data_IF_187699545698
#
_entry.id   IF_187699545698
#
_cell.length_a   1.000
_cell.length_b   1.000
_cell.length_c   1.000
_cell.angle_alpha   90.00
_cell.angle_beta   90.00
_cell.angle_gamma   90.00
#
_symmetry.space_group_name_H-M   'P 1'
#
loop_
_entity.id
_entity.type
_entity.pdbx_description
1 polymer ?
#
# COMPACT_ATOMS: atom_id res chain seq x y z
N UNK A 1 4.03 19.98 -10.14
CA UNK A 1 3.16 19.45 -9.93
C UNK A 1 2.66 18.39 -10.94
N UNK A 2 3.31 18.07 -12.01
CA UNK A 2 2.71 17.30 -13.08
C UNK A 2 4.31 15.75 -12.91
N UNK A 3 5.52 16.79 -12.50
CA UNK A 3 6.03 15.38 -12.25
C UNK A 3 5.96 14.68 -10.90
N UNK A 4 5.67 15.55 -10.28
CA UNK A 4 5.35 15.03 -9.00
C UNK A 4 4.66 13.87 -8.60
N UNK A 5 2.95 13.84 -9.66
CA UNK A 5 2.36 13.17 -9.84
C UNK A 5 2.88 11.84 -10.51
N UNK A 6 3.77 12.19 -11.65
CA UNK A 6 4.00 10.97 -12.43
C UNK A 6 5.27 10.10 -11.63
N UNK A 7 5.91 10.47 -10.58
CA UNK A 7 6.61 9.56 -9.36
C UNK A 7 6.24 9.23 -8.83
N UNK A 8 5.03 9.80 -8.01
CA UNK A 8 4.05 9.27 -6.97
C UNK A 8 3.25 7.76 -7.68
N UNK A 9 2.64 8.53 -8.88
CA UNK A 9 1.63 6.99 -9.71
C UNK A 9 2.81 5.71 -9.47
N UNK A 10 4.23 6.45 -10.18
CA UNK A 10 5.55 5.31 -10.09
C UNK A 10 6.05 4.69 -8.92
N UNK A 11 5.09 5.08 -8.21
CA UNK A 11 5.91 4.63 -6.38
C UNK A 11 4.86 3.95 -6.28
N UNK A 12 3.23 4.33 -6.68
CA UNK A 12 2.28 3.56 -6.26
C UNK A 12 2.30 2.28 -7.14
N UNK A 13 3.01 2.40 -8.47
CA UNK A 13 2.84 1.05 -9.30
C UNK A 13 2.56 -0.58 -8.83
N UNK A 14 3.59 -0.78 -7.89
CA UNK A 14 3.92 -2.23 -7.59
C UNK A 14 2.74 -2.71 -6.59
N UNK A 15 2.64 -1.67 -5.64
CA UNK A 15 1.45 -1.82 -4.63
C UNK A 15 0.17 -1.89 -5.44
N UNK A 16 -0.41 -1.30 -6.13
CA UNK A 16 -1.54 -1.17 -6.64
C UNK A 16 -1.77 -2.33 -7.78
N UNK A 17 -0.49 -3.14 -8.30
CA UNK A 17 -0.45 -4.33 -9.07
C UNK A 17 -0.82 -4.84 -8.07
N UNK A 18 0.04 -4.96 -7.12
CA UNK A 18 0.12 -6.60 -5.77
C UNK A 18 -1.89 -6.26 -5.32
N UNK A 19 -2.39 -5.38 -5.23
CA UNK A 19 -3.60 -5.49 -4.72
C UNK A 19 -4.52 -6.36 -5.86
N UNK A 20 -4.20 -5.36 -6.84
CA UNK A 20 -5.42 -5.96 -8.02
C UNK A 20 -5.04 -7.68 -8.15
N UNK A 21 -3.94 -8.30 -8.30
CA UNK A 21 -3.60 -9.61 -7.88
C UNK A 21 -4.26 -10.37 -6.73
N UNK A 22 -4.21 -9.51 -5.62
CA UNK A 22 -4.79 -10.60 -4.35
C UNK A 22 -6.14 -10.37 -4.17
N UNK A 23 -6.80 -9.23 -4.56
CA UNK A 23 -8.29 -9.25 -4.45
C UNK A 23 -9.39 -8.61 -5.87
N UNK A 24 -8.36 -8.58 -6.98
CA UNK A 24 -9.45 -8.43 -8.53
C UNK A 24 -10.19 -7.16 -8.17
N UNK A 25 -11.89 -7.27 -8.56
CA UNK A 25 -12.36 -5.93 -8.68
C UNK A 25 -12.91 -5.82 -7.07
N UNK A 26 -12.69 -7.29 -6.22
CA UNK A 26 -12.59 -6.87 -4.78
C UNK A 26 -12.15 -5.80 -4.06
N UNK A 27 -11.19 -4.89 -4.44
CA UNK A 27 -10.47 -4.69 -4.12
C UNK A 27 -11.19 -2.95 -3.71
N UNK A 28 -12.23 -3.12 -4.49
CA UNK A 28 -13.08 -1.54 -4.47
C UNK A 28 -14.23 -1.70 -3.75
N UNK A 29 -14.42 -3.21 -3.47
CA UNK A 29 -15.97 -3.41 -2.54
C UNK A 29 -15.61 -4.25 -1.21
N UNK A 30 -14.41 -4.19 -0.54
CA UNK A 30 -14.01 -4.87 0.79
C UNK A 30 -13.98 -6.38 1.08
N UNK A 31 -13.22 -6.45 0.68
CA UNK A 31 -12.98 -8.22 0.81
C UNK A 31 -11.73 -8.15 2.41
N UNK A 32 -12.58 -9.21 3.20
CA UNK A 32 -12.26 -9.41 4.55
C UNK A 32 -11.04 -10.59 3.87
N UNK A 33 -9.83 -10.42 3.37
CA UNK A 33 -9.01 -11.90 3.23
C UNK A 33 -7.49 -11.70 4.27
N UNK A 34 -7.80 -11.91 5.61
CA UNK A 34 -6.72 -11.50 6.47
C UNK A 34 -5.02 -12.06 5.91
N UNK A 35 -4.75 -12.82 5.20
CA UNK A 35 -3.06 -13.08 4.62
C UNK A 35 -2.54 -12.35 3.65
N UNK A 36 -3.20 -11.27 2.61
CA UNK A 36 -2.70 -10.61 2.31
C UNK A 36 -1.01 -9.72 2.44
N UNK A 37 -0.04 -9.95 1.54
CA UNK A 37 0.72 -9.21 2.43
C UNK A 37 0.88 -7.78 2.28
N UNK A 38 1.75 -7.23 3.25
CA UNK A 38 1.53 -5.73 3.41
C UNK A 38 1.79 -4.37 2.20
N UNK A 39 2.19 -5.21 0.88
CA UNK A 39 2.51 -4.19 0.08
C UNK A 39 0.51 -4.33 -0.81
N UNK A 40 -0.12 -5.70 -0.57
CA UNK A 40 -1.13 -5.49 -1.42
C UNK A 40 -2.25 -4.67 -0.71
N UNK A 41 -1.97 -4.79 0.61
CA UNK A 41 -2.91 -3.80 1.36
C UNK A 41 -2.84 -2.52 1.02
N UNK A 42 -1.73 -1.92 1.41
CA UNK A 42 -1.13 -0.94 0.74
C UNK A 42 -1.83 -0.27 -0.64
N UNK A 43 -1.77 -0.99 -1.46
CA UNK A 43 -2.55 -0.95 -2.74
C UNK A 43 -3.97 -0.96 -2.80
N UNK A 44 -4.48 -1.22 -1.87
CA UNK A 44 -6.32 -1.30 -1.43
C UNK A 44 -6.59 -0.26 -1.30
N UNK A 45 -5.39 0.06 0.13
CA UNK A 45 -6.11 1.62 0.54
C UNK A 45 -5.87 2.65 -0.11
N UNK A 46 -4.99 2.87 -1.26
CA UNK A 46 -5.17 3.74 -2.78
C UNK A 46 -6.07 3.44 -3.20
N UNK A 47 -6.44 2.36 -3.83
CA UNK A 47 -7.51 2.50 -5.02
C UNK A 47 -9.10 2.61 -4.23
N UNK A 48 -9.21 2.47 -2.99
CA UNK A 48 -10.29 3.04 -1.86
C UNK A 48 -10.57 4.45 -2.09
N UNK A 49 -9.04 4.78 -1.46
CA UNK A 49 -8.89 6.20 -1.12
C UNK A 49 -9.52 7.12 -2.86
N UNK A 50 -8.94 6.74 -3.91
CA UNK A 50 -9.55 7.34 -5.34
C UNK A 50 -10.43 7.00 -5.43
N UNK A 51 -11.42 5.68 -5.32
CA UNK A 51 -12.73 5.01 -5.77
C UNK A 51 -13.44 6.14 -4.84
N UNK A 52 -13.17 6.41 -3.22
CA UNK A 52 -14.21 7.39 -2.59
C UNK A 52 -14.25 8.65 -3.09
N UNK A 53 -13.27 9.42 -3.30
CA UNK A 53 -13.26 11.15 -4.53
C UNK A 53 -13.54 10.98 -5.73
N UNK A 54 -14.28 9.51 -6.33
CA UNK A 54 -14.80 9.72 -7.77
C UNK A 54 -16.09 9.65 -7.98
N UNK A 55 -16.83 10.23 -8.70
CA UNK A 55 -18.49 10.66 -9.18
C UNK A 55 -18.50 9.45 -9.59
N UNK A 56 -20.09 8.48 -9.92
CA UNK A 56 -20.42 7.53 -10.62
C UNK A 56 -19.27 6.99 -12.01
N UNK A 57 -19.24 7.88 -12.82
CA UNK A 57 -18.62 7.67 -13.82
C UNK A 57 -16.88 7.53 -13.78
N UNK A 58 -17.12 8.37 -13.37
CA UNK A 58 -15.23 7.57 -12.63
C UNK A 58 -14.99 6.43 -11.77
N UNK A 59 -15.80 6.29 -10.99
CA UNK A 59 -16.09 4.70 -10.70
C UNK A 59 -15.79 3.85 -11.86
N UNK A 60 -16.97 3.87 -12.74
CA UNK A 60 -17.20 2.74 -13.67
C UNK A 60 -15.97 3.06 -14.13
N UNK A 61 -15.58 3.72 -14.51
CA UNK A 61 -13.97 3.65 -15.52
C UNK A 61 -13.16 3.41 -14.52
N UNK A 62 -12.99 3.34 -13.49
CA UNK A 62 -11.54 2.85 -12.55
C UNK A 62 -12.32 1.72 -12.31
N UNK A 63 -13.57 0.92 -12.23
CA UNK A 63 -13.95 -0.62 -12.35
C UNK A 63 -13.06 -1.20 -13.03
N UNK A 64 -13.81 -0.95 -14.32
CA UNK A 64 -13.09 -1.24 -15.73
C UNK A 64 -11.78 -1.63 -15.58
N UNK A 65 -10.93 -0.64 -15.62
CA UNK A 65 -9.82 -0.38 -15.13
C UNK A 65 -9.09 -1.49 -14.35
N UNK A 66 -9.68 -1.76 -13.42
CA UNK A 66 -9.24 -2.89 -11.87
C UNK A 66 -9.34 -4.17 -12.62
N UNK A 67 -10.44 -4.16 -13.20
CA UNK A 67 -11.16 -5.48 -14.45
C UNK A 67 -10.47 -5.90 -14.91
N UNK A 68 -9.89 -5.49 -15.97
CA UNK A 68 -8.91 -5.39 -17.26
C UNK A 68 -7.49 -5.81 -16.47
N UNK A 69 -7.07 -5.28 -15.89
CA UNK A 69 -5.73 -5.52 -15.07
C UNK A 69 -5.75 -6.77 -13.97
N UNK A 70 -6.94 -7.41 -13.50
CA UNK A 70 -7.28 -8.21 -12.74
C UNK A 70 -7.23 -9.37 -13.90
N UNK A 71 -7.78 -9.32 -14.78
CA UNK A 71 -7.91 -10.71 -15.95
C UNK A 71 -6.98 -10.55 -16.49
N UNK A 72 -5.98 -9.74 -16.95
CA UNK A 72 -4.32 -9.92 -17.39
C UNK A 72 -3.79 -9.16 -16.79
N UNK A 73 -2.91 -9.53 -15.27
CA UNK A 73 -2.00 -8.72 -14.67
C UNK A 73 -0.91 -8.75 -15.39
N UNK A 74 -0.70 -9.11 -16.38
CA UNK A 74 0.90 -9.09 -16.86
C UNK A 74 0.77 -8.24 -18.46
N UNK A 75 -0.60 -7.92 -18.45
CA UNK A 75 -0.68 -6.86 -19.53
C UNK A 75 -0.28 -5.10 -19.10
N UNK A 76 1.13 -4.72 -19.76
CA UNK A 76 1.61 -3.44 -19.60
C UNK A 76 0.73 -2.03 -20.06
N UNK A 77 -0.34 -2.29 -20.65
CA UNK A 77 -1.82 -2.24 -21.04
C UNK A 77 -2.87 -1.41 -20.19
N UNK A 78 -2.79 -2.92 -19.87
CA UNK A 78 -4.19 -3.00 -18.69
C UNK A 78 -4.18 -2.26 -17.36
N UNK A 79 -2.13 -2.78 -16.79
CA UNK A 79 -1.54 -1.70 -15.94
C UNK A 79 -1.39 -0.32 -16.51
N UNK A 80 -1.31 -0.01 -17.51
CA UNK A 80 -0.84 1.74 -17.79
C UNK A 80 -2.36 2.07 -17.97
N UNK A 81 -3.50 1.92 -18.12
CA UNK A 81 -4.99 2.46 -18.26
C UNK A 81 -5.02 2.68 -16.89
N UNK A 82 -5.11 1.58 -15.62
CA UNK A 82 -5.00 1.81 -14.62
C UNK A 82 -4.42 2.96 -14.01
N UNK A 83 -3.10 2.73 -14.50
CA UNK A 83 -2.23 4.03 -13.80
C UNK A 83 -2.38 5.86 -14.04
N UNK A 84 -3.18 5.42 -15.47
CA UNK A 84 -3.54 6.55 -15.97
C UNK A 84 -5.11 7.10 -15.50
N UNK A 85 -5.97 6.25 -14.99
CA UNK A 85 -6.88 6.38 -14.14
C UNK A 85 -6.87 7.33 -12.75
N UNK A 86 -5.81 6.61 -12.19
CA UNK A 86 -4.94 7.23 -11.22
C UNK A 86 -4.48 8.41 -10.86
N UNK A 87 -3.27 8.23 -11.82
CA UNK A 87 -3.36 9.96 -12.71
C UNK A 87 -4.25 11.26 -12.67
N UNK A 88 -5.17 10.74 -13.08
CA UNK A 88 -6.45 11.68 -13.31
C UNK A 88 -6.71 12.07 -12.21
N UNK A 89 -6.99 11.25 -11.25
CA UNK A 89 -7.85 11.44 -9.96
C UNK A 89 -6.48 12.55 -9.00
N UNK A 90 -5.35 12.18 -9.09
CA UNK A 90 -4.60 13.00 -8.24
C UNK A 90 -4.27 14.37 -9.05
N UNK A 91 -4.66 14.92 -10.24
CA UNK A 91 -4.69 15.97 -10.69
C UNK A 91 -5.85 16.99 -10.22
N UNK A 92 -7.25 16.16 -10.00
CA UNK A 92 -7.94 16.62 -9.91
C UNK A 92 -8.48 16.89 -8.13
N UNK A 93 -7.80 16.10 -7.19
CA UNK A 93 -7.75 16.18 -5.94
C UNK A 93 -6.47 16.56 -4.90
N UNK A 94 -6.20 17.29 -4.38
CA UNK A 94 -4.86 17.69 -4.54
C UNK A 94 -4.40 17.36 -2.73
N UNK A 95 -5.96 16.77 -2.25
CA UNK A 95 -6.11 16.30 -1.04
C UNK A 95 -5.88 14.47 -0.86
N UNK A 96 -6.14 14.30 -2.10
CA UNK A 96 -5.77 12.79 -2.54
C UNK A 96 -4.52 12.61 -2.22
N UNK A 97 -3.73 13.40 -3.66
CA UNK A 97 -2.12 13.52 -3.70
C UNK A 97 -1.73 13.18 -1.93
N UNK A 98 -2.02 13.82 -0.85
CA UNK A 98 -1.32 13.67 0.03
C UNK A 98 -1.71 12.86 1.13
N UNK A 99 -3.00 12.25 0.83
CA UNK A 99 -3.53 10.88 1.74
C UNK A 99 -2.68 9.93 0.73
N UNK A 100 -2.62 9.93 -0.68
CA UNK A 100 -1.50 8.83 -1.56
C UNK A 100 -0.13 8.73 -0.60
N UNK A 101 0.28 9.87 -1.14
CA UNK A 101 2.09 10.02 -0.31
C UNK A 101 1.94 9.69 1.23
N UNK A 102 1.13 9.69 1.80
CA UNK A 102 0.67 9.21 3.22
C UNK A 102 0.87 7.70 3.47
N UNK A 103 0.63 7.07 2.36
CA UNK A 103 0.17 6.09 2.56
C UNK A 103 1.82 4.73 1.91
N UNK A 104 2.29 5.32 0.89
CA UNK A 104 3.36 5.07 0.76
C UNK A 104 4.51 5.05 1.61
N UNK A 105 4.90 4.02 1.57
CA UNK A 105 6.46 3.66 2.80
C UNK A 105 7.35 4.94 2.10
N UNK A 106 7.85 5.88 2.91
CA UNK A 106 8.42 6.82 2.81
C UNK A 106 10.16 6.16 2.37
N UNK A 107 10.56 6.65 0.56
CA UNK A 107 11.52 6.54 0.54
C UNK A 107 12.88 6.08 1.27
N UNK A 108 12.82 7.16 2.42
CA UNK A 108 13.48 6.96 3.60
C UNK A 108 13.32 5.41 4.26
N UNK A 109 12.56 4.55 3.80
CA UNK A 109 12.61 2.92 4.04
C UNK A 109 13.70 2.34 3.77
N UNK A 110 14.52 3.41 3.95
CA UNK A 110 16.21 2.09 3.49
C UNK A 110 16.13 0.89 4.65
N UNK A 111 16.30 -0.36 4.62
CA UNK A 111 16.65 -1.18 5.23
C UNK A 111 17.19 -0.56 6.37
N UNK A 112 16.23 -1.13 7.37
CA UNK A 112 16.41 -0.35 8.96
C UNK A 112 17.43 -1.31 8.96
N UNK A 113 18.78 -1.53 9.07
CA UNK A 113 20.02 -2.41 9.45
C UNK A 113 20.02 -1.48 10.77
N UNK A 114 19.02 -2.77 11.66
CA UNK A 114 19.41 -2.91 13.00
C UNK A 114 20.01 -3.59 13.46
N UNK A 115 21.34 -3.06 13.33
CA UNK A 115 22.53 -4.08 14.04
C UNK A 115 22.39 -4.15 15.78
N UNK A 116 21.95 -5.33 16.29
CA UNK A 116 22.54 -5.66 17.77
C UNK A 116 23.46 -6.68 18.07
N UNK A 117 25.07 -5.75 18.57
CA UNK A 117 26.07 -7.14 18.89
C UNK A 117 26.36 -6.53 20.25
N UNK A 118 26.35 -7.66 21.00
CA UNK A 118 26.88 -7.73 22.41
C UNK A 118 26.03 -8.79 23.51
N UNK A 119 26.19 -8.95 24.02
CA UNK A 119 25.39 -9.80 24.89
C UNK A 119 23.94 -9.26 26.09
N UNK A 120 22.86 -9.30 25.42
CA UNK A 120 21.74 -8.85 25.68
C UNK A 120 21.26 -7.79 25.35
N UNK A 121 21.64 -8.31 23.52
CA UNK A 121 21.79 -6.88 23.01
C UNK A 121 19.78 -7.16 22.12
N UNK A 122 18.78 -5.79 21.95
CA UNK A 122 17.96 -6.23 21.60
C UNK A 122 18.20 -4.99 20.51
N UNK A 123 17.55 -5.23 19.64
CA UNK A 123 17.43 -4.54 18.09
C UNK A 123 16.09 -4.77 17.35
N UNK A 124 15.29 -3.14 17.37
CA UNK A 124 14.34 -3.24 16.89
C UNK A 124 13.79 -2.29 15.78
N UNK A 125 13.29 -2.71 14.55
CA UNK A 125 12.98 -1.95 13.27
C UNK A 125 11.18 -1.50 13.52
N UNK A 126 10.24 -1.92 14.63
CA UNK A 126 9.33 -1.51 14.82
C UNK A 126 8.99 -1.70 16.33
N UNK A 127 7.77 -1.97 16.73
CA UNK A 127 6.56 -1.67 18.09
C UNK A 127 7.49 -3.00 18.83
N UNK A 128 7.71 -3.64 19.42
CA UNK A 128 7.97 -4.66 20.10
C UNK A 128 7.36 -5.27 21.32
N UNK A 129 6.59 -4.52 21.86
CA UNK A 129 6.01 -4.87 23.72
C UNK A 129 6.76 -4.68 24.40
N UNK A 130 7.40 -5.72 24.87
CA UNK A 130 8.32 -6.25 25.67
C UNK A 130 9.15 -6.60 25.95
N UNK A 131 10.76 -6.37 26.07
CA UNK A 131 11.79 -7.19 25.72
C UNK A 131 12.38 -7.56 26.80
N UNK A 132 12.85 -8.73 26.86
CA UNK A 132 13.54 -8.78 28.43
C UNK A 132 14.83 -9.64 28.30
N UNK A 133 16.14 -9.22 28.60
CA UNK A 133 16.71 -9.67 28.30
C UNK A 133 18.52 -10.71 29.63
N UNK A 134 17.60 -10.36 30.79
CA UNK A 134 18.33 -10.77 31.99
C UNK A 134 17.69 -12.22 32.05
N UNK A 135 18.68 -12.96 33.10
CA UNK A 135 18.39 -14.26 33.83
C UNK A 135 17.48 -14.05 34.89
N UNK A 136 16.44 -14.26 35.17
CA UNK A 136 15.63 -14.69 36.30
C UNK A 136 14.62 -14.13 36.15
N UNK A 137 13.69 -13.91 34.90
CA UNK A 137 12.82 -13.24 35.31
C UNK A 137 11.34 -14.23 35.56
N UNK A 138 10.58 -13.98 36.67
CA UNK A 138 9.98 -14.86 37.76
C UNK A 138 8.40 -13.88 36.94
N UNK A 139 7.71 -14.29 35.97
CA UNK A 139 5.95 -13.81 36.34
C UNK A 139 5.69 -13.72 37.70
N UNK A 140 5.14 -12.38 37.38
CA UNK A 140 4.18 -12.05 38.50
C UNK A 140 3.13 -13.64 39.25
N UNK A 141 2.89 -13.67 40.62
CA UNK A 141 2.25 -14.96 40.90
C UNK A 141 1.05 -14.34 40.72
N UNK A 142 -0.36 -14.92 40.49
CA UNK A 142 -1.97 -14.82 39.70
C UNK A 142 -2.31 -14.15 41.10
#
# INVERSE_FOLDING_TARGET
MSADIVQLVGQAGPYVTAAVVAYGTGVLTRAENAAVEATANIGRRMLQAVWHRRDEQGRAELESAVADAAEEPSDEDAAAALRQQIKRALREDAELRRELAGLLPSEGGGSVTVTASGTRAIAAGGNIGVAITGDGHAAPPP
#
